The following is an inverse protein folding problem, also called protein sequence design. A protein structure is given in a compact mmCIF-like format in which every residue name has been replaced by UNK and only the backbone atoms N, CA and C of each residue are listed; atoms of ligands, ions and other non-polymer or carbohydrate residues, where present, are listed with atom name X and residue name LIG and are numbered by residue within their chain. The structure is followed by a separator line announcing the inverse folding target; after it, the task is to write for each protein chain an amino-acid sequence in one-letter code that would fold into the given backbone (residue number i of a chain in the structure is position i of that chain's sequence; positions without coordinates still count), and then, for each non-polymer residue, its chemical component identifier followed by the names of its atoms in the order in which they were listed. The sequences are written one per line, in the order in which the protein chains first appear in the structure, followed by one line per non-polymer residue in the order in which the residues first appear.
data_IF_266091542617
#
_entry.id   IF_266091542617
#
_cell.length_a   1.000
_cell.length_b   1.000
_cell.length_c   1.000
_cell.angle_alpha   90.00
_cell.angle_beta   90.00
_cell.angle_gamma   90.00
#
_symmetry.space_group_name_H-M   'P 1'
#
loop_
_entity.id
_entity.type
_entity.pdbx_description
1 polymer ?
#
# COMPACT_ATOMS: atom_id res chain seq x y z
N UNK A 1 13.02 8.82 -9.78
CA UNK A 1 11.48 8.70 -8.90
C UNK A 1 11.36 8.00 -9.37
N UNK A 2 10.97 6.74 -8.81
CA UNK A 2 9.69 5.70 -9.20
C UNK A 2 8.22 5.96 -9.36
N UNK A 3 7.70 6.12 -10.35
CA UNK A 3 6.11 6.89 -10.50
C UNK A 3 5.18 6.76 -8.96
N UNK A 4 4.50 7.43 -8.21
CA UNK A 4 3.32 7.32 -7.45
C UNK A 4 3.02 5.99 -7.61
N UNK A 5 2.41 6.00 -9.17
CA UNK A 5 1.82 4.94 -9.43
C UNK A 5 2.20 3.77 -9.27
N UNK A 6 3.24 3.35 -9.59
CA UNK A 6 4.40 2.29 -9.29
C UNK A 6 3.83 1.23 -7.92
N UNK A 7 4.32 2.70 -7.10
CA UNK A 7 4.44 2.43 -5.77
C UNK A 7 2.80 1.82 -5.37
N UNK A 8 2.01 2.49 -5.66
CA UNK A 8 0.24 2.17 -5.60
C UNK A 8 0.17 0.73 -6.08
N UNK A 9 0.80 0.66 -7.17
CA UNK A 9 0.10 -0.81 -7.92
C UNK A 9 0.92 -1.93 -6.78
N UNK A 10 2.06 -1.73 -6.06
CA UNK A 10 2.72 -2.36 -5.27
C UNK A 10 1.97 -2.39 -3.77
N UNK A 11 1.58 -1.59 -3.63
CA UNK A 11 0.80 -1.35 -2.47
C UNK A 11 -0.66 -2.41 -2.80
N UNK A 12 -1.47 -1.97 -3.73
CA UNK A 12 -2.44 -2.72 -4.21
C UNK A 12 -2.44 -3.95 -4.09
N UNK A 13 -1.62 -4.25 -4.54
CA UNK A 13 -1.32 -5.94 -4.91
C UNK A 13 -0.91 -6.78 -3.34
N UNK A 14 -0.27 -5.73 -2.31
CA UNK A 14 -0.56 -6.51 -1.28
C UNK A 14 -1.73 -6.52 -0.37
N UNK A 15 -2.45 -5.56 -0.40
CA UNK A 15 -3.93 -5.50 -0.30
C UNK A 15 -4.71 -6.56 -0.83
N UNK A 16 -4.45 -6.90 -1.82
CA UNK A 16 -4.95 -8.16 -2.57
C UNK A 16 -5.27 -9.50 -2.15
N UNK A 17 -3.80 -9.75 -2.06
CA UNK A 17 -3.26 -10.70 -1.12
C UNK A 17 -3.65 -10.99 0.22
N UNK A 18 -3.69 -9.86 0.97
CA UNK A 18 -3.82 -9.75 2.89
C UNK A 18 -4.80 -9.70 3.13
N UNK A 19 -6.02 -9.41 2.31
CA UNK A 19 -7.57 -8.83 2.56
C UNK A 19 -8.50 -9.46 1.49
N UNK A 20 -8.00 -9.96 0.34
CA UNK A 20 -8.83 -10.96 -0.46
C UNK A 20 -8.15 -12.27 -0.83
N UNK A 21 -7.62 -12.51 0.02
CA UNK A 21 -7.11 -13.99 -0.68
C UNK A 21 -6.26 -13.96 -2.03
N UNK A 22 -6.33 -12.85 -2.72
CA UNK A 22 -5.29 -12.90 -3.80
C UNK A 22 -6.97 -12.75 -5.10
N UNK A 23 -7.87 -12.81 -4.84
CA UNK A 23 -9.30 -12.87 -5.55
C UNK A 23 -9.81 -11.49 -5.89
N UNK A 24 -9.48 -11.12 -7.14
CA UNK A 24 -9.58 -9.68 -7.92
C UNK A 24 -11.37 -9.46 -7.47
N UNK A 25 -12.17 -10.22 -7.57
CA UNK A 25 -13.65 -9.83 -7.75
C UNK A 25 -14.02 -9.43 -6.07
N UNK A 26 -13.59 -9.63 -5.37
CA UNK A 26 -13.28 -9.31 -4.09
C UNK A 26 -12.74 -7.62 -3.56
N UNK A 27 -11.95 -7.68 -4.20
CA UNK A 27 -11.34 -6.07 -4.28
C UNK A 27 -12.13 -5.03 -4.71
N UNK A 28 -12.81 -4.01 -3.97
CA UNK A 28 -13.72 -3.24 -4.63
C UNK A 28 -13.05 -1.62 -5.01
N UNK A 29 -12.35 -1.17 -3.88
CA UNK A 29 -11.73 0.34 -4.50
C UNK A 29 -10.61 0.19 -3.35
N UNK A 30 -9.82 1.21 -3.79
CA UNK A 30 -8.52 1.47 -2.79
C UNK A 30 -8.22 3.47 -3.17
N UNK A 31 -8.02 4.05 -2.34
CA UNK A 31 -7.76 5.48 -2.09
C UNK A 31 -6.62 5.90 -1.50
N UNK A 32 -5.65 6.59 -1.47
CA UNK A 32 -4.66 7.23 -0.80
C UNK A 32 -4.58 8.42 -1.28
N UNK A 33 -3.28 8.90 -0.16
CA UNK A 33 -2.41 10.12 -0.70
C UNK A 33 -1.20 9.73 -0.94
N UNK A 34 -0.43 10.37 -2.14
CA UNK A 34 1.14 10.33 -2.38
C UNK A 34 2.08 11.27 -1.34
N UNK A 35 2.61 10.67 -0.19
CA UNK A 35 2.91 11.21 0.62
C UNK A 35 4.35 11.83 0.58
N UNK A 36 5.49 11.02 -0.15
CA UNK A 36 6.74 11.06 -0.35
C UNK A 36 7.31 10.12 -1.47
N UNK A 37 8.49 10.61 -2.28
CA UNK A 37 8.74 10.25 -3.67
C UNK A 37 9.45 8.53 -3.17
N UNK A 38 9.52 7.60 -4.01
CA UNK A 38 10.22 6.33 -3.99
C UNK A 38 10.78 5.97 -4.68
N UNK A 39 12.32 5.44 -4.21
CA UNK A 39 13.59 5.27 -4.89
C UNK A 39 13.74 3.79 -5.19
N UNK A 40 14.38 3.99 -6.62
CA UNK A 40 14.12 2.27 -7.15
C UNK A 40 15.42 1.73 -5.59
N UNK A 41 14.76 0.15 -5.36
CA UNK A 41 16.12 -0.36 -4.60
C UNK A 41 15.16 -0.22 -3.26
N UNK A 42 14.51 0.70 -3.17
CA UNK A 42 14.12 0.70 -1.48
C UNK A 42 12.85 -0.31 -1.13
N UNK A 43 12.78 -0.97 -0.09
CA UNK A 43 12.04 -2.01 0.19
C UNK A 43 10.60 -1.02 1.00
N UNK A 44 9.42 -1.53 0.05
CA UNK A 44 7.83 -1.06 0.74
C UNK A 44 7.49 -2.17 1.23
N UNK A 45 6.89 -1.67 2.60
CA UNK A 45 6.28 -2.41 3.70
C UNK A 45 5.36 -1.77 3.54
N UNK A 46 3.72 -2.44 3.45
CA UNK A 46 2.58 -2.31 3.32
C UNK A 46 2.08 -2.75 4.91
N UNK A 47 1.69 -1.27 5.56
CA UNK A 47 1.10 -1.52 6.87
C UNK A 47 -0.43 -1.72 6.87
N UNK A 48 -1.46 -2.64 7.09
CA UNK A 48 -2.70 -2.57 7.01
C UNK A 48 -3.35 -2.96 8.08
N UNK A 49 -4.74 -2.15 8.50
CA UNK A 49 -5.24 -2.68 9.70
C UNK A 49 -7.33 -2.90 8.90
N UNK A 50 -7.53 -4.16 9.14
CA UNK A 50 -8.68 -4.60 9.08
C UNK A 50 -9.99 -3.96 9.65
N UNK A 51 -11.25 -3.59 9.64
CA UNK A 51 -12.60 -3.60 10.40
C UNK A 51 -13.60 -3.58 9.48
N UNK A 52 -13.57 -5.29 9.33
CA UNK A 52 -14.72 -5.25 8.96
C UNK A 52 -14.87 -6.21 7.17
N UNK A 53 -15.13 -5.07 6.21
CA UNK A 53 -15.32 -5.12 5.24
C UNK A 53 -14.32 -3.92 4.16
N UNK A 54 -13.68 -3.22 5.33
CA UNK A 54 -12.71 -2.09 5.36
C UNK A 54 -11.35 -2.03 5.57
N UNK A 55 -10.39 -1.38 5.03
CA UNK A 55 -9.17 -1.61 6.02
C UNK A 55 -8.53 -0.20 5.14
N UNK A 56 -7.84 0.46 6.66
CA UNK A 56 -6.62 1.59 6.58
C UNK A 56 -5.61 1.37 6.08
N UNK A 57 -4.90 2.04 5.96
CA UNK A 57 -3.37 1.25 5.38
C UNK A 57 -2.19 2.58 5.28
N UNK A 58 -1.11 2.29 4.97
CA UNK A 58 0.13 3.01 4.78
C UNK A 58 1.37 2.12 4.20
N UNK A 59 2.09 2.54 3.30
CA UNK A 59 3.09 1.74 2.84
C UNK A 59 4.54 3.23 3.09
N UNK A 60 5.25 2.63 3.86
CA UNK A 60 6.62 2.66 4.25
C UNK A 60 7.66 2.42 3.02
N UNK A 61 8.81 3.16 2.75
CA UNK A 61 10.22 2.91 2.44
C UNK A 61 10.92 3.30 3.15
N UNK A 62 12.09 1.99 2.57
CA UNK A 62 13.65 1.92 3.62
C UNK A 62 14.29 1.99 2.81
N UNK A 63 15.13 2.04 2.57
CA UNK A 63 17.12 1.57 2.00
C UNK A 63 17.88 1.23 3.07
N UNK A 64 18.34 -0.23 3.13
CA UNK A 64 18.79 -0.77 3.92
C UNK A 64 18.62 -0.25 5.59
N UNK A 65 19.76 0.10 6.20
CA UNK A 65 19.40 0.62 7.43
C UNK A 65 18.80 2.07 8.07
N UNK A 66 18.34 2.95 6.56
CA UNK A 66 17.42 4.02 7.34
C UNK A 66 16.78 4.08 8.29
N UNK A 67 16.02 5.30 8.40
CA UNK A 67 14.96 4.65 8.91
C UNK A 67 13.47 4.99 7.87
N UNK A 68 12.56 4.06 8.00
CA UNK A 68 11.24 4.22 7.72
C UNK A 68 10.59 6.06 7.12
N UNK A 69 10.29 5.50 5.64
CA UNK A 69 9.70 7.03 5.38
C UNK A 69 8.28 6.65 4.77
N UNK A 70 7.09 7.10 5.45
CA UNK A 70 6.10 7.45 4.79
C UNK A 70 5.98 7.29 3.45
N UNK A 71 5.49 6.54 1.93
CA UNK A 71 5.75 6.99 0.92
C UNK A 71 3.70 7.28 0.08
N UNK A 72 3.10 6.33 1.02
CA UNK A 72 1.61 6.30 0.87
C UNK A 72 0.78 6.27 2.04
N UNK A 73 0.12 8.13 2.41
CA UNK A 73 -0.83 7.56 3.41
C UNK A 73 -2.29 7.83 3.32
N UNK A 74 -2.77 8.03 4.87
CA UNK A 74 -4.55 7.95 4.71
C UNK A 74 -4.53 6.93 3.61
N UNK A 75 -4.35 5.66 3.52
CA UNK A 75 -5.32 4.65 2.91
C UNK A 75 -6.50 4.05 3.51
N UNK A 76 -7.46 3.73 2.13
CA UNK A 76 -8.60 3.16 2.41
C UNK A 76 -8.89 1.90 1.56
N UNK A 77 -9.24 1.22 1.95
CA UNK A 77 -9.25 -0.11 0.83
C UNK A 77 -10.72 -0.84 1.40
N UNK A 78 -11.47 -0.97 0.71
CA UNK A 78 -13.03 -1.35 0.50
C UNK A 78 -12.69 -2.79 -0.13
N UNK A 79 -13.26 -3.95 0.55
CA UNK A 79 -13.53 -5.43 -0.18
C UNK A 79 -14.45 -6.52 0.38
N UNK A 80 -14.86 -7.30 -0.40
CA UNK A 80 -15.94 -8.22 -0.03
C UNK A 80 -15.68 -9.46 0.52
#
# INVERSE_FOLDING_TARGET
ILHGLCSYGFTGRALLHGLCDGDPSKFRSMDSRFSSPVFPGEKLTVQMWRDGHNAIYRTVAQQGTAEERVVIDNGLCIFS
#
